data_IF_058627194648
#
_entry.id   IF_058627194648
#
_cell.length_a   1.000
_cell.length_b   1.000
_cell.length_c   1.000
_cell.angle_alpha   90.00
_cell.angle_beta   90.00
_cell.angle_gamma   90.00
#
_symmetry.space_group_name_H-M   'P 1'
#
loop_
_entity.id
_entity.type
_entity.pdbx_description
1 polymer ?
#
# COMPACT_ATOMS: atom_id res chain seq x y z
N UNK A 1 -19.38 -15.17 24.29
CA UNK A 1 -19.74 -16.67 24.35
C UNK A 1 -17.86 -16.73 23.78
N UNK A 2 -17.82 -17.69 24.36
CA UNK A 2 -16.35 -18.30 23.63
C UNK A 2 -16.85 -19.20 22.78
N UNK A 3 -16.34 -18.85 21.13
CA UNK A 3 -16.30 -19.80 20.41
C UNK A 3 -15.75 -21.10 19.91
N UNK A 4 -15.97 -21.89 19.71
CA UNK A 4 -15.22 -23.18 19.37
C UNK A 4 -15.39 -23.97 17.91
N UNK A 5 -14.31 -24.18 17.20
CA UNK A 5 -13.69 -24.55 16.07
C UNK A 5 -13.44 -25.94 16.43
N UNK A 6 -14.05 -26.86 15.69
CA UNK A 6 -14.11 -28.18 15.63
C UNK A 6 -13.43 -28.32 14.28
N UNK A 7 -12.39 -29.55 14.43
CA UNK A 7 -11.35 -30.11 13.49
C UNK A 7 -11.34 -31.29 13.57
N UNK A 8 -11.57 -32.29 11.99
CA UNK A 8 -11.87 -33.54 12.09
C UNK A 8 -10.52 -33.70 11.24
N UNK A 9 -9.83 -34.89 11.44
CA UNK A 9 -8.41 -34.61 10.12
C UNK A 9 -8.03 -36.41 10.10
N UNK A 10 -8.55 -36.91 9.09
CA UNK A 10 -8.37 -38.62 9.19
C UNK A 10 -6.93 -38.98 7.74
N UNK A 11 -5.50 -39.63 7.42
CA UNK A 11 -5.46 -40.13 6.36
C UNK A 11 -4.90 -41.49 6.37
N UNK A 12 -5.04 -42.39 4.84
CA UNK A 12 -4.97 -43.34 4.96
C UNK A 12 -3.76 -43.59 5.11
N UNK A 13 -2.64 -42.81 5.09
CA UNK A 13 -1.40 -42.86 4.91
C UNK A 13 -0.92 -42.06 6.49
N UNK A 14 -1.24 -42.07 7.07
CA UNK A 14 -1.16 -41.62 8.44
C UNK A 14 -0.07 -40.17 8.54
N UNK A 15 -0.27 -39.38 9.69
CA UNK A 15 0.33 -38.18 10.03
C UNK A 15 2.06 -38.80 10.20
N UNK A 16 2.52 -38.20 10.11
CA UNK A 16 4.03 -38.15 10.51
C UNK A 16 4.98 -37.14 10.45
N UNK A 17 5.95 -36.38 11.39
CA UNK A 17 7.08 -35.94 11.36
C UNK A 17 6.61 -34.29 11.85
N UNK A 18 7.05 -33.60 11.66
CA UNK A 18 6.84 -31.91 12.63
C UNK A 18 6.33 -31.17 11.44
N UNK A 19 5.12 -30.62 12.18
CA UNK A 19 4.46 -29.17 10.80
C UNK A 19 3.40 -28.98 11.62
N UNK A 20 2.37 -28.03 10.49
CA UNK A 20 1.03 -27.60 10.54
C UNK A 20 0.45 -28.65 9.77
N UNK A 21 -0.48 -29.30 10.70
CA UNK A 21 -1.95 -30.09 10.34
C UNK A 21 -3.24 -29.33 9.65
N UNK A 22 -3.52 -28.11 10.13
CA UNK A 22 -4.54 -27.48 9.92
C UNK A 22 -3.98 -25.49 10.17
N UNK A 23 -4.66 -25.03 9.12
CA UNK A 23 -4.79 -23.53 9.87
C UNK A 23 -5.88 -22.91 9.76
N UNK A 24 -6.03 -21.68 10.78
CA UNK A 24 -7.56 -21.08 11.31
C UNK A 24 -7.29 -20.17 10.45
N UNK A 25 -7.88 -19.55 9.97
CA UNK A 25 -8.02 -18.08 9.88
C UNK A 25 -9.20 -16.91 10.78
N UNK A 26 -8.96 -16.07 11.15
CA UNK A 26 -9.64 -15.39 12.01
C UNK A 26 -10.22 -13.89 11.14
N UNK A 27 -11.21 -13.20 11.34
CA UNK A 27 -11.40 -12.15 11.33
C UNK A 27 -10.88 -11.29 12.46
N UNK A 28 -10.47 -10.08 12.74
CA UNK A 28 -9.83 -9.83 13.93
C UNK A 28 -10.58 -8.57 13.85
N UNK A 29 -11.27 -8.58 14.93
CA UNK A 29 -12.04 -7.57 15.35
C UNK A 29 -11.99 -7.01 17.17
N UNK A 30 -10.66 -7.03 17.60
CA UNK A 30 -10.42 -6.99 19.08
C UNK A 30 -9.14 -5.57 19.03
N UNK A 31 -9.48 -4.84 19.73
CA UNK A 31 -8.28 -3.97 19.76
C UNK A 31 -7.40 -4.18 20.30
N UNK A 32 -6.27 -2.75 19.31
CA UNK A 32 -4.73 -3.04 19.69
C UNK A 32 -4.19 -3.43 20.58
N UNK A 33 -3.31 -4.07 20.86
CA UNK A 33 -2.66 -5.24 21.68
C UNK A 33 -3.64 -5.86 22.93
N UNK A 34 -5.00 -6.34 22.60
CA UNK A 34 -5.61 -6.75 23.65
C UNK A 34 -5.31 -8.48 23.04
N UNK A 35 -5.24 -9.46 23.77
CA UNK A 35 -4.79 -10.88 23.68
C UNK A 35 -5.95 -11.60 23.67
N UNK A 36 -6.54 -12.39 22.94
CA UNK A 36 -7.17 -13.78 23.34
C UNK A 36 -6.36 -14.61 23.06
N UNK A 37 -7.02 -15.46 24.35
CA UNK A 37 -6.29 -16.70 24.58
C UNK A 37 -7.07 -18.16 23.38
N UNK A 38 -5.99 -18.82 22.77
CA UNK A 38 -6.50 -19.87 22.12
C UNK A 38 -6.16 -21.44 22.50
N UNK A 39 -7.52 -21.67 23.41
CA UNK A 39 -7.19 -23.09 24.01
C UNK A 39 -7.33 -24.35 23.17
N UNK A 40 -6.86 -25.46 23.41
CA UNK A 40 -7.85 -26.59 23.02
C UNK A 40 -8.02 -27.15 23.96
N UNK A 41 -9.02 -27.20 24.04
CA UNK A 41 -10.76 -27.74 25.21
C UNK A 41 -10.93 -29.14 25.13
N UNK A 42 -10.49 -30.06 23.96
CA UNK A 42 -10.43 -31.07 24.14
C UNK A 42 -9.45 -31.83 22.82
N UNK A 43 -9.31 -33.16 22.72
CA UNK A 43 -8.22 -33.46 21.69
C UNK A 43 -8.62 -35.13 21.79
N UNK A 44 -8.59 -35.37 20.75
CA UNK A 44 -8.65 -36.92 20.67
C UNK A 44 -7.80 -37.65 19.20
N UNK A 45 -7.03 -38.39 19.71
CA UNK A 45 -6.00 -38.79 18.61
C UNK A 45 -6.41 -40.46 18.66
N UNK A 46 -5.65 -41.18 17.56
CA UNK A 46 -5.56 -42.38 17.29
C UNK A 46 -4.51 -42.93 16.70
N UNK A 47 -3.90 -43.95 17.02
CA UNK A 47 -3.03 -44.27 15.88
C UNK A 47 -3.82 -45.01 14.49
N UNK A 48 -2.66 -45.08 12.93
CA UNK A 48 -3.31 -44.98 11.94
C UNK A 48 -3.16 -47.02 11.99
N UNK A 49 -2.72 -47.32 12.40
CA UNK A 49 -2.14 -49.14 12.65
C UNK A 49 -3.04 -49.99 13.33
N UNK A 50 -2.82 -49.24 14.18
CA UNK A 50 -3.82 -49.89 15.03
C UNK A 50 -5.22 -49.65 15.86
N UNK A 51 -5.60 -48.56 15.67
CA UNK A 51 -6.61 -47.33 16.47
C UNK A 51 -6.34 -47.29 17.67
N UNK A 52 -5.31 -47.68 18.36
CA UNK A 52 -5.10 -47.43 19.74
C UNK A 52 -4.94 -45.78 19.83
N UNK A 53 -5.68 -45.64 21.27
CA UNK A 53 -5.50 -44.03 21.45
C UNK A 53 -4.37 -43.28 22.05
N UNK A 54 -4.52 -42.86 21.27
CA UNK A 54 -2.65 -41.82 21.57
C UNK A 54 -2.62 -40.19 22.53
N UNK A 55 -2.50 -40.20 23.30
CA UNK A 55 -2.44 -39.42 24.03
C UNK A 55 -1.08 -38.53 23.82
N UNK A 56 -1.24 -37.00 23.63
CA UNK A 56 -0.84 -35.95 23.36
C UNK A 56 -0.81 -35.02 23.73
N UNK A 57 0.46 -34.43 24.32
CA UNK A 57 0.47 -33.57 24.94
C UNK A 57 0.01 -32.32 24.18
N UNK A 58 -0.43 -31.28 25.18
CA UNK A 58 -1.06 -30.18 24.25
C UNK A 58 -0.53 -28.50 25.20
N UNK A 59 -0.57 -27.75 24.25
CA UNK A 59 0.43 -26.24 24.53
C UNK A 59 -1.07 -25.57 24.03
N UNK A 60 -1.74 -24.70 24.92
CA UNK A 60 -1.94 -23.66 24.41
C UNK A 60 -1.60 -22.06 23.79
N UNK A 61 -2.20 -21.31 22.85
CA UNK A 61 -1.93 -20.69 21.86
C UNK A 61 -2.70 -19.28 22.76
N UNK A 62 -1.80 -17.73 22.11
CA UNK A 62 -2.45 -16.45 23.07
C UNK A 62 -2.07 -15.97 21.56
N UNK A 63 -3.70 -14.91 20.86
CA UNK A 63 -3.78 -14.23 19.51
C UNK A 63 -3.23 -13.22 20.62
N UNK A 64 -2.40 -12.35 19.67
CA UNK A 64 -2.38 -11.25 20.35
C UNK A 64 -2.97 -9.72 18.72
N UNK A 65 -3.93 -9.16 19.14
CA UNK A 65 -4.06 -8.17 18.29
C UNK A 65 -2.66 -7.11 18.34
N UNK A 66 -2.29 -7.28 16.66
CA UNK A 66 -1.34 -6.24 16.76
C UNK A 66 -1.43 -4.94 15.86
N UNK A 67 -1.96 -3.74 16.03
CA UNK A 67 -1.67 -2.73 15.58
C UNK A 67 -0.66 -2.25 14.90
N UNK A 68 -0.44 -1.98 13.36
CA UNK A 68 0.35 -1.20 13.21
C UNK A 68 0.20 0.13 13.65
N UNK A 69 0.92 0.51 14.07
CA UNK A 69 0.95 2.11 14.46
C UNK A 69 1.31 2.44 13.29
N UNK A 70 0.22 3.11 12.18
CA UNK A 70 1.23 4.28 11.71
C UNK A 70 1.45 5.21 12.68
N UNK A 71 2.55 5.28 13.17
CA UNK A 71 3.41 6.69 13.63
C UNK A 71 2.55 7.71 13.10
N UNK A 72 2.70 8.61 13.74
CA UNK A 72 2.37 10.35 13.46
C UNK A 72 3.96 10.48 13.15
N UNK A 73 4.29 10.15 11.67
CA UNK A 73 5.12 11.13 10.91
C UNK A 73 4.14 11.79 10.98
N UNK A 74 4.58 13.73 11.02
CA UNK A 74 3.41 14.73 10.75
C UNK A 74 2.79 14.81 9.73
N UNK A 75 1.29 14.98 9.37
CA UNK A 75 0.22 14.72 8.31
C UNK A 75 1.00 14.80 6.91
N UNK A 76 1.57 13.98 6.48
CA UNK A 76 2.25 13.95 5.15
C UNK A 76 1.05 14.37 3.93
N UNK A 77 1.12 15.23 3.64
CA UNK A 77 0.61 15.41 2.37
C UNK A 77 1.03 15.53 0.53
N UNK A 78 0.34 14.70 0.02
CA UNK A 78 0.67 15.16 -1.19
C UNK A 78 -0.35 15.02 -2.23
N UNK A 79 0.30 16.34 -3.32
CA UNK A 79 -0.57 16.96 -3.86
C UNK A 79 0.25 17.22 -5.29
N UNK A 80 -1.03 17.44 -6.37
CA UNK A 80 -1.20 17.87 -7.81
C UNK A 80 -1.77 19.47 -7.30
N UNK A 81 -0.98 20.49 -8.21
CA UNK A 81 -1.84 21.91 -8.22
C UNK A 81 -2.72 22.21 -9.46
N UNK A 82 -3.83 22.72 -9.41
CA UNK A 82 -4.30 23.37 -10.63
C UNK A 82 -3.52 23.90 -11.27
N UNK A 83 -3.52 23.50 -12.52
CA UNK A 83 -2.37 24.24 -13.57
C UNK A 83 -3.66 24.41 -14.96
N UNK A 84 -3.00 25.46 -15.38
CA UNK A 84 -3.31 25.87 -16.64
C UNK A 84 -2.63 25.30 -18.20
N UNK A 85 -3.10 25.59 -19.36
CA UNK A 85 -2.03 25.15 -20.51
C UNK A 85 -2.89 25.39 -21.60
N UNK A 86 -1.94 25.47 -22.69
CA UNK A 86 -2.59 26.07 -24.38
C UNK A 86 -2.12 24.60 -25.15
N UNK A 87 -3.85 24.10 -25.78
CA UNK A 87 -3.36 23.58 -26.96
C UNK A 87 -2.21 23.48 -27.72
N UNK A 88 -1.76 22.28 -27.42
CA UNK A 88 -0.29 22.13 -28.71
C UNK A 88 0.83 22.54 -27.57
N UNK A 89 1.04 22.70 -26.31
CA UNK A 89 1.70 22.97 -25.22
C UNK A 89 2.36 21.98 -24.43
N UNK A 90 3.34 21.47 -24.20
CA UNK A 90 3.94 20.06 -23.17
C UNK A 90 4.39 21.52 -22.26
N UNK A 91 3.28 20.97 -20.64
CA UNK A 91 3.07 21.41 -19.15
C UNK A 91 4.12 20.52 -18.58
N UNK A 92 4.36 21.34 -17.16
CA UNK A 92 4.86 19.86 -16.36
C UNK A 92 4.28 20.30 -15.19
N UNK A 93 3.88 19.45 -14.26
CA UNK A 93 3.02 19.72 -13.52
C UNK A 93 3.29 18.99 -12.27
N UNK A 94 3.78 19.38 -11.41
CA UNK A 94 4.50 19.03 -10.30
C UNK A 94 3.58 18.42 -9.07
N UNK A 95 3.94 17.33 -8.64
CA UNK A 95 3.69 16.29 -7.90
C UNK A 95 4.67 17.15 -6.30
N UNK A 96 3.75 17.51 -5.49
CA UNK A 96 4.18 18.23 -4.07
C UNK A 96 4.05 17.15 -3.32
N UNK A 97 5.42 17.26 -1.87
CA UNK A 97 5.17 16.78 -0.88
C UNK A 97 4.93 17.84 0.00
N UNK A 98 4.08 17.37 1.31
CA UNK A 98 4.40 18.55 2.68
C UNK A 98 4.32 18.14 3.78
N UNK A 99 4.75 18.16 5.00
CA UNK A 99 5.39 17.34 5.69
C UNK A 99 6.05 16.65 5.77
N UNK A 100 7.05 16.63 4.91
CA UNK A 100 7.90 15.28 4.90
C UNK A 100 9.19 15.07 5.51
N UNK A 101 8.77 13.64 6.28
CA UNK A 101 10.18 13.58 7.22
C UNK A 101 10.57 12.36 7.15
N UNK A 102 12.09 11.37 6.46
CA UNK A 102 12.71 10.52 6.16
C UNK A 102 11.62 9.14 5.19
N UNK A 103 11.13 9.51 4.31
CA UNK A 103 10.53 8.84 3.26
C UNK A 103 11.76 8.39 2.63
N UNK A 104 11.41 6.85 2.50
CA UNK A 104 12.31 6.11 1.84
C UNK A 104 11.62 5.19 0.49
N UNK A 105 10.80 5.48 0.62
CA UNK A 105 9.64 4.99 -0.84
C UNK A 105 8.64 5.62 -1.34
N UNK A 106 7.93 5.79 -2.62
CA UNK A 106 6.73 5.99 -2.81
C UNK A 106 6.34 5.25 -4.29
N UNK A 107 5.17 5.03 -4.48
CA UNK A 107 4.85 4.40 -5.61
C UNK A 107 3.45 5.26 -5.92
N UNK A 108 2.74 5.91 -6.60
CA UNK A 108 1.71 6.46 -6.86
C UNK A 108 1.34 6.69 -8.54
N UNK A 109 0.24 6.39 -8.54
CA UNK A 109 -0.93 6.40 -10.01
C UNK A 109 -1.81 7.56 -9.74
N UNK A 110 -1.06 8.23 -11.03
CA UNK A 110 -2.04 9.65 -11.34
C UNK A 110 -2.93 9.20 -12.63
N UNK A 111 -4.41 9.57 -12.39
CA UNK A 111 -5.15 9.36 -13.74
C UNK A 111 -5.41 10.96 -14.55
N UNK A 112 -5.47 10.92 -15.60
CA UNK A 112 -6.05 11.97 -16.17
C UNK A 112 -7.11 11.52 -17.20
N UNK A 113 -7.82 12.91 -17.94
CA UNK A 113 -8.56 12.31 -18.95
C UNK A 113 -7.67 13.00 -20.46
N UNK A 114 -7.27 11.20 -20.76
CA UNK A 114 -7.01 11.03 -22.08
C UNK A 114 -7.15 11.59 -23.60
N UNK A 115 -8.50 12.44 -23.34
CA UNK A 115 -8.89 13.30 -24.92
C UNK A 115 -8.32 15.00 -24.38
N UNK A 116 -8.03 14.82 -23.51
CA UNK A 116 -7.54 16.49 -23.08
C UNK A 116 -5.59 16.28 -22.65
N UNK A 117 -5.23 15.36 -22.45
CA UNK A 117 -3.88 15.48 -21.90
C UNK A 117 -3.07 14.06 -22.71
N UNK A 118 -1.65 13.93 -22.76
CA UNK A 118 -1.32 13.19 -23.27
C UNK A 118 0.22 13.31 -22.26
N UNK A 119 0.51 12.14 -21.29
CA UNK A 119 1.74 12.13 -20.25
C UNK A 119 2.98 12.15 -21.35
N UNK A 120 3.90 12.42 -21.15
CA UNK A 120 5.25 12.13 -22.24
C UNK A 120 6.39 11.49 -21.93
N UNK A 121 6.11 12.38 -20.18
CA UNK A 121 7.88 12.27 -19.09
C UNK A 121 7.59 12.38 -17.86
N UNK A 122 8.23 11.70 -17.48
CA UNK A 122 8.33 12.42 -15.54
C UNK A 122 9.62 12.74 -14.78
N UNK A 123 9.90 13.71 -14.89
CA UNK A 123 11.26 14.53 -14.34
C UNK A 123 11.38 15.05 -12.77
N UNK A 124 12.77 14.58 -12.12
CA UNK A 124 12.74 14.36 -10.61
C UNK A 124 12.81 15.85 -10.45
N UNK A 125 11.75 16.06 -9.20
CA UNK A 125 11.43 17.64 -8.80
C UNK A 125 12.27 18.19 -7.59
N UNK A 126 12.96 18.96 -7.23
CA UNK A 126 13.78 19.43 -6.34
C UNK A 126 13.69 18.67 -4.96
N UNK A 127 13.19 17.84 -4.63
CA UNK A 127 13.17 16.87 -3.14
C UNK A 127 13.35 15.65 -4.01
N UNK A 128 12.76 15.02 -5.09
CA UNK A 128 13.47 14.16 -5.72
C UNK A 128 14.25 14.12 -6.21
N UNK A 129 15.49 15.30 -6.24
CA UNK A 129 17.00 15.34 -6.93
C UNK A 129 17.74 13.76 -6.86
N UNK A 130 17.64 13.55 -5.96
CA UNK A 130 18.30 12.11 -5.47
C UNK A 130 17.76 11.17 -5.28
N UNK A 131 16.59 11.15 -5.86
CA UNK A 131 15.83 9.62 -5.59
C UNK A 131 15.92 9.17 -7.15
N UNK A 132 16.01 7.51 -6.73
CA UNK A 132 15.60 6.96 -8.41
C UNK A 132 14.29 7.10 -8.32
N UNK A 133 14.04 7.70 -10.18
CA UNK A 133 12.69 7.58 -10.32
C UNK A 133 12.75 6.74 -11.68
N UNK A 134 11.44 6.39 -11.29
CA UNK A 134 10.87 5.64 -12.32
C UNK A 134 9.43 5.37 -12.82
N UNK A 135 9.46 5.73 -14.04
CA UNK A 135 7.74 6.30 -14.42
C UNK A 135 7.24 5.36 -16.03
N UNK A 136 6.13 5.22 -16.13
CA UNK A 136 5.66 4.62 -16.93
C UNK A 136 4.69 5.46 -17.71
N UNK A 137 4.47 5.57 -18.54
CA UNK A 137 3.24 6.76 -19.41
C UNK A 137 2.77 6.39 -20.54
N UNK A 138 3.08 4.90 -20.76
CA UNK A 138 2.79 4.00 -22.05
C UNK A 138 1.27 3.67 -21.78
N UNK A 139 0.41 4.43 -21.02
CA UNK A 139 -1.31 3.58 -21.19
C UNK A 139 -1.76 5.09 -21.07
N UNK A 140 -2.69 5.79 -22.11
CA UNK A 140 -3.37 6.84 -21.58
C UNK A 140 -4.63 7.11 -20.73
N UNK A 141 -3.99 8.30 -20.49
CA UNK A 141 -4.76 8.17 -19.21
C UNK A 141 -4.48 8.10 -18.05
N UNK A 142 -3.12 7.39 -17.84
CA UNK A 142 -2.36 6.42 -16.42
C UNK A 142 -1.03 7.18 -16.43
N UNK A 143 -0.36 7.84 -15.36
CA UNK A 143 0.93 7.44 -15.18
C UNK A 143 1.46 6.84 -14.00
N UNK A 144 2.13 5.66 -13.82
CA UNK A 144 2.70 4.87 -12.83
C UNK A 144 3.83 5.43 -12.70
N UNK A 145 4.42 6.09 -11.45
CA UNK A 145 5.85 6.22 -10.76
C UNK A 145 5.97 5.91 -9.57
N UNK A 146 7.66 5.42 -9.94
CA UNK A 146 7.95 4.42 -8.46
C UNK A 146 9.26 5.40 -8.18
N UNK A 147 9.14 6.01 -6.59
CA UNK A 147 10.26 6.76 -6.07
C UNK A 147 10.78 5.90 -5.23
N UNK A 148 12.17 6.39 -5.06
CA UNK A 148 13.18 5.29 -4.09
C UNK A 148 14.37 6.65 -3.61
N UNK A 149 14.92 7.03 -2.37
CA UNK A 149 16.02 7.16 -1.70
C UNK A 149 16.23 6.68 -0.71
N UNK A 150 17.36 6.22 -0.91
CA UNK A 150 18.24 5.54 0.66
C UNK A 150 18.41 6.46 1.55
N UNK A 151 18.57 7.61 1.36
CA UNK A 151 18.65 9.16 2.26
C UNK A 151 17.73 9.91 3.16
N UNK A 152 16.52 9.32 2.24
CA UNK A 152 15.67 9.62 2.72
C UNK A 152 14.95 11.14 2.19
N UNK A 153 13.54 11.38 1.87
CA UNK A 153 13.40 12.42 1.41
C UNK A 153 12.63 13.54 2.47
N UNK A 154 13.02 14.86 2.51
CA UNK A 154 12.54 15.55 3.67
C UNK A 154 12.46 16.68 3.09
N UNK A 155 11.42 17.14 4.19
CA UNK A 155 10.88 18.82 3.88
C UNK A 155 9.88 18.92 3.01
N UNK A 156 9.07 20.31 2.31
CA UNK A 156 8.41 20.65 1.29
C UNK A 156 8.77 20.36 -0.02
N UNK A 157 8.00 20.33 -1.40
CA UNK A 157 8.28 21.03 -2.43
C UNK A 157 7.68 20.25 -3.17
N UNK A 158 8.03 20.04 -4.51
CA UNK A 158 7.74 19.25 -5.77
C UNK A 158 8.86 18.02 -5.35
N UNK A 159 8.29 16.56 -5.58
CA UNK A 159 9.39 15.59 -5.99
C UNK A 159 9.28 15.21 -7.28
N UNK A 160 8.19 14.98 -8.01
CA UNK A 160 8.27 14.99 -9.33
C UNK A 160 7.35 15.91 -9.94
N UNK A 161 7.74 16.06 -11.58
CA UNK A 161 6.70 16.73 -12.37
C UNK A 161 6.77 16.17 -13.28
N UNK A 162 5.24 15.70 -13.73
CA UNK A 162 4.29 15.41 -14.81
C UNK A 162 4.09 15.93 -16.15
N UNK A 163 5.54 15.97 -17.17
CA UNK A 163 5.13 16.44 -18.42
C UNK A 163 4.16 15.88 -19.12
N UNK A 164 3.17 17.02 -19.22
CA UNK A 164 1.74 16.93 -19.95
C UNK A 164 1.35 17.20 -21.02
N UNK A 165 1.39 16.92 -22.49
CA UNK A 165 1.04 17.40 -23.62
C UNK A 165 -0.56 17.74 -23.44
N UNK A 166 -0.75 19.14 -24.04
CA UNK A 166 -2.05 19.69 -24.04
C UNK A 166 -2.89 19.17 -25.18
N UNK A 167 -3.81 18.36 -25.76
CA UNK A 167 -4.12 18.09 -27.09
C UNK A 167 -5.91 18.41 -26.68
N UNK A 168 -6.61 18.93 -25.75
CA UNK A 168 -7.76 19.10 -25.81
C UNK A 168 -8.56 20.79 -26.70
N UNK A 169 -9.50 20.68 -26.49
CA UNK A 169 -10.13 22.22 -27.10
C UNK A 169 -9.80 22.96 -25.83
N UNK A 170 -9.84 24.61 -25.76
CA UNK A 170 -10.08 25.00 -25.48
C UNK A 170 -10.94 25.51 -23.98
N UNK A 171 -11.15 25.75 -22.87
CA UNK A 171 -12.48 25.08 -22.13
C UNK A 171 -12.50 23.99 -21.55
N UNK A 172 -12.08 22.66 -22.15
CA UNK A 172 -11.75 21.88 -21.69
C UNK A 172 -11.03 21.36 -19.92
N UNK A 173 -11.57 20.72 -19.43
CA UNK A 173 -10.53 20.13 -18.41
C UNK A 173 -10.31 18.87 -17.75
N UNK A 174 -9.47 18.69 -17.42
CA UNK A 174 -8.88 17.17 -16.66
C UNK A 174 -8.59 17.23 -14.87
N UNK A 175 -9.46 16.35 -14.44
CA UNK A 175 -8.82 16.07 -13.25
C UNK A 175 -8.00 15.38 -13.32
N UNK A 176 -6.81 15.74 -12.21
CA UNK A 176 -5.74 15.05 -11.86
C UNK A 176 -5.83 14.48 -10.73
N UNK A 177 -6.03 13.16 -11.10
CA UNK A 177 -6.42 12.39 -9.52
C UNK A 177 -5.36 11.57 -9.09
N UNK A 178 -4.80 11.31 -7.61
CA UNK A 178 -4.33 10.93 -7.08
C UNK A 178 -4.92 9.17 -6.49
N UNK A 179 -4.91 8.42 -7.53
CA UNK A 179 -5.43 7.40 -6.76
C UNK A 179 -5.11 6.23 -6.37
N UNK A 180 -3.49 5.90 -6.12
CA UNK A 180 -3.03 4.93 -5.34
C UNK A 180 -1.78 5.48 -4.91
N UNK A 181 -1.39 5.67 -3.54
CA UNK A 181 0.00 6.34 -3.06
C UNK A 181 0.51 5.74 -2.14
N UNK A 182 1.31 4.80 -2.34
CA UNK A 182 1.85 3.99 -1.28
C UNK A 182 3.33 4.59 -0.49
N UNK A 183 3.71 4.92 0.69
CA UNK A 183 4.46 5.72 1.29
C UNK A 183 5.21 4.97 2.19
N UNK A 184 6.48 4.43 2.44
CA UNK A 184 7.19 3.97 3.50
C UNK A 184 8.40 5.32 3.75
N UNK A 185 8.63 4.89 5.06
CA UNK A 185 9.83 5.75 5.30
C UNK A 185 10.75 4.61 5.57
N UNK A 186 11.79 5.49 6.10
CA UNK A 186 13.35 4.41 5.74
C UNK A 186 13.49 3.38 6.96
N UNK A 187 12.67 3.29 7.87
CA UNK A 187 12.59 1.79 9.08
C UNK A 187 11.71 1.00 7.93
N UNK A 188 11.10 1.15 6.92
CA UNK A 188 9.89 0.32 5.53
C UNK A 188 8.54 0.36 6.80
N UNK A 189 8.24 1.10 7.44
CA UNK A 189 6.74 1.89 7.78
C UNK A 189 5.87 2.51 7.17
N UNK A 190 5.00 1.87 6.85
CA UNK A 190 3.58 2.41 6.09
C UNK A 190 3.29 4.04 6.50
N UNK A 191 2.99 4.60 5.61
CA UNK A 191 2.87 6.43 6.11
C UNK A 191 1.45 6.32 4.73
N UNK A 192 0.37 6.70 5.76
CA UNK A 192 -0.74 7.11 5.23
C UNK A 192 -1.17 8.62 4.60
N UNK A 193 -0.62 9.23 4.01
CA UNK A 193 -0.57 10.45 3.09
C UNK A 193 -2.13 10.99 3.36
N UNK A 194 -2.51 12.43 3.13
CA UNK A 194 -3.39 12.76 2.84
C UNK A 194 -3.33 13.07 1.43
N UNK A 195 -4.51 12.66 0.63
CA UNK A 195 -3.95 12.84 -1.00
C UNK A 195 -4.79 14.45 -1.24
N UNK A 196 -4.20 15.27 -2.06
CA UNK A 196 -4.84 16.52 -2.97
C UNK A 196 -4.60 16.37 -4.54
N UNK A 197 -5.88 15.81 -4.85
CA UNK A 197 -5.97 16.44 -6.38
C UNK A 197 -6.07 17.41 -7.01
N UNK A 198 -5.84 17.66 -8.44
CA UNK A 198 -5.75 18.78 -9.20
C UNK A 198 -6.91 18.80 -10.48
N UNK A 199 -6.77 20.31 -11.21
CA UNK A 199 -7.25 20.03 -12.38
C UNK A 199 -6.49 21.15 -13.36
N UNK A 200 -6.44 20.28 -14.68
CA UNK A 200 -5.86 20.79 -15.18
C UNK A 200 -6.98 21.70 -16.28
N UNK A 201 -7.15 22.92 -16.76
CA UNK A 201 -7.59 23.13 -18.01
C UNK A 201 -7.08 24.12 -19.03
N UNK A 202 -7.55 23.64 -20.15
CA UNK A 202 -6.97 24.39 -21.28
C UNK A 202 -7.73 25.83 -22.21
N UNK A 203 -6.50 26.68 -21.92
CA UNK A 203 -6.80 28.16 -22.52
C UNK A 203 -6.65 28.21 -23.50
#
# INVERSE_FOLDING_TARGET
>A
MAGTIMISLADAEEFSGNGSIAYVTFNVIGAADSTSPLQIVALAANRAEDYEVLTIPTNDGVFRVIFISTEESGSLTVRMSNTTGANGSTVEVPINLEGTTEIGSRDIVLNYDADVLSAVDVNAGALGKNALIEANTAREGEVIIALADSSGINGDGAVASVALEVIGDAGTTSYLTLDEVLVHNLDLGEIIPTTVNGTFEVI
#
